data_IF_446451675007
#
_entry.id   IF_446451675007
#
_cell.length_a   1.000
_cell.length_b   1.000
_cell.length_c   1.000
_cell.angle_alpha   90.00
_cell.angle_beta   90.00
_cell.angle_gamma   90.00
#
_symmetry.space_group_name_H-M   'P 1'
#
loop_
_entity.id
_entity.type
_entity.pdbx_description
1 polymer ?
#
# COMPACT_ATOMS: atom_id res chain seq x y z
N UNK A 1 17.51 -19.94 -4.76
CA UNK A 1 17.92 -18.30 -4.57
C UNK A 1 16.04 -17.56 -4.22
N UNK A 2 15.13 -17.58 -5.52
CA UNK A 2 14.00 -17.62 -5.91
C UNK A 2 12.86 -17.29 -4.71
N UNK A 3 12.66 -18.70 -4.38
CA UNK A 3 11.89 -18.85 -3.07
C UNK A 3 12.35 -18.35 -1.31
N UNK A 4 13.21 -17.99 -1.16
CA UNK A 4 13.50 -17.06 0.10
C UNK A 4 12.29 -15.84 -0.27
N UNK A 5 13.03 -15.04 -1.50
CA UNK A 5 12.66 -13.76 -1.83
C UNK A 5 11.26 -13.69 -1.63
N UNK A 6 10.60 -14.74 -2.55
CA UNK A 6 9.03 -14.95 -2.30
C UNK A 6 8.29 -14.83 -0.82
N UNK A 7 9.25 -15.49 0.12
CA UNK A 7 8.85 -15.40 1.16
C UNK A 7 8.98 -14.26 2.08
N UNK A 8 9.94 -12.79 1.99
CA UNK A 8 10.17 -12.09 2.02
C UNK A 8 9.64 -11.10 1.63
N UNK A 9 9.29 -10.93 0.60
CA UNK A 9 9.01 -9.88 -0.17
C UNK A 9 7.52 -9.60 0.09
N UNK A 10 6.43 -10.69 0.48
CA UNK A 10 5.06 -10.25 1.21
C UNK A 10 5.15 -9.84 2.71
N UNK A 11 6.48 -9.85 3.00
CA UNK A 11 6.28 -9.18 4.85
C UNK A 11 7.08 -8.27 4.69
N UNK A 12 8.13 -7.48 3.94
CA UNK A 12 8.52 -6.25 3.58
C UNK A 12 7.54 -5.26 2.84
N UNK A 13 6.55 -5.61 1.89
CA UNK A 13 5.13 -5.21 1.71
C UNK A 13 4.40 -5.00 2.37
N UNK A 14 3.94 -5.77 3.12
CA UNK A 14 2.69 -5.04 4.21
C UNK A 14 3.46 -4.38 5.59
N UNK A 15 4.83 -4.64 5.37
CA UNK A 15 5.57 -3.61 6.36
C UNK A 15 5.19 -2.24 5.70
N UNK A 16 5.72 -1.75 4.86
CA UNK A 16 5.95 -0.66 4.24
C UNK A 16 4.54 -0.05 3.77
N UNK A 17 3.59 -1.25 3.24
CA UNK A 17 2.22 -0.78 3.53
C UNK A 17 1.47 -0.07 5.00
N UNK A 18 2.07 -1.15 6.32
CA UNK A 18 1.57 -0.51 7.44
C UNK A 18 2.01 0.69 7.57
N UNK A 19 3.37 1.37 7.55
CA UNK A 19 3.59 1.93 7.82
C UNK A 19 3.58 3.50 7.16
N UNK A 20 3.80 3.49 5.99
CA UNK A 20 2.33 4.39 5.15
C UNK A 20 1.23 4.67 5.68
N UNK A 21 0.27 3.61 6.28
CA UNK A 21 -0.81 3.61 6.44
C UNK A 21 -1.04 4.54 8.35
N UNK A 22 -0.18 4.05 8.64
CA UNK A 22 0.52 4.43 9.83
C UNK A 22 0.77 5.69 10.20
N UNK A 23 1.45 6.43 8.89
CA UNK A 23 1.87 7.85 9.06
C UNK A 23 0.84 9.21 8.54
N UNK A 24 -0.21 8.35 7.77
CA UNK A 24 -1.25 9.09 7.20
C UNK A 24 -2.10 8.79 8.01
N UNK A 25 -2.11 8.13 8.71
CA UNK A 25 -3.55 8.07 10.12
C UNK A 25 -4.31 7.48 9.33
N UNK A 26 -4.62 6.59 8.43
CA UNK A 26 -5.94 5.53 7.91
C UNK A 26 -6.22 4.80 8.82
N UNK A 27 -7.52 4.54 8.99
CA UNK A 27 -8.20 3.58 9.78
C UNK A 27 -8.06 1.97 9.70
N UNK A 28 -7.36 2.05 10.34
CA UNK A 28 -7.03 0.06 10.69
C UNK A 28 -5.73 0.06 9.57
N UNK A 29 -4.86 0.51 9.98
CA UNK A 29 -3.76 0.32 9.35
C UNK A 29 -3.28 -0.86 8.99
N UNK A 30 -3.05 -2.26 10.44
CA UNK A 30 -2.91 -3.49 10.54
C UNK A 30 -3.65 -4.42 9.08
N UNK A 31 -5.28 -3.97 9.14
CA UNK A 31 -6.13 -4.81 7.88
C UNK A 31 -5.21 -4.55 7.11
N UNK A 32 -4.67 -3.50 6.39
CA UNK A 32 -4.03 -2.87 5.02
C UNK A 32 -2.55 -3.66 4.81
N UNK A 33 -2.24 -4.11 6.26
CA UNK A 33 -0.75 -4.76 6.54
C UNK A 33 -1.40 -6.91 6.20
N UNK A 34 -1.90 -6.78 6.57
CA UNK A 34 -2.84 -7.97 6.96
C UNK A 34 -3.28 -8.88 5.42
N UNK A 35 -3.92 -7.80 4.78
CA UNK A 35 -4.25 -7.56 3.20
C UNK A 35 -3.31 -8.26 2.22
N UNK A 36 -1.78 -7.18 2.36
CA UNK A 36 -0.64 -7.31 1.86
C UNK A 36 -0.33 -8.26 1.81
N UNK A 37 -0.46 -9.10 3.51
CA UNK A 37 0.32 -10.50 2.89
C UNK A 37 -0.48 -11.75 2.35
N UNK A 38 -1.81 -11.46 2.63
CA UNK A 38 -2.49 -12.36 1.85
C UNK A 38 -2.75 -12.38 0.19
N UNK A 39 -2.64 -11.30 -0.17
CA UNK A 39 -2.16 -10.92 -2.06
C UNK A 39 -0.84 -11.86 -1.96
N UNK A 40 0.01 -11.23 -0.98
CA UNK A 40 1.31 -11.62 -1.55
C UNK A 40 1.93 -12.81 -1.39
N UNK A 41 0.92 -13.63 -0.61
CA UNK A 41 1.24 -15.39 -0.45
C UNK A 41 0.18 -16.36 -1.05
N UNK A 42 -1.06 -15.62 -1.36
CA UNK A 42 -2.32 -15.89 -1.82
C UNK A 42 -1.72 -16.14 -3.79
N UNK A 43 -1.60 -14.65 -3.85
CA UNK A 43 -1.62 -14.71 -5.17
C UNK A 43 -0.38 -14.66 -5.95
N UNK A 44 0.84 -14.17 -5.27
CA UNK A 44 1.65 -13.96 -5.29
C UNK A 44 2.45 -12.63 -5.74
N UNK A 45 3.74 -12.10 -5.23
CA UNK A 45 4.78 -10.77 -5.56
C UNK A 45 4.40 -9.88 -6.41
N UNK A 46 4.26 -10.41 -7.71
CA UNK A 46 3.63 -9.71 -8.67
C UNK A 46 2.97 -9.17 -8.85
N UNK A 47 1.67 -9.91 -8.57
CA UNK A 47 0.30 -9.44 -8.49
C UNK A 47 0.46 -8.01 -7.16
N UNK A 48 1.12 -8.50 -5.88
CA UNK A 48 1.31 -7.82 -4.98
C UNK A 48 2.20 -6.56 -5.08
N UNK A 49 2.95 -6.50 -6.05
CA UNK A 49 3.72 -5.01 -6.83
C UNK A 49 2.67 -4.18 -7.66
N UNK A 50 1.52 -4.54 -8.30
CA UNK A 50 0.40 -4.13 -9.09
C UNK A 50 -0.36 -3.65 -8.35
N UNK A 51 -1.30 -4.29 -6.83
CA UNK A 51 -1.54 -4.19 -5.72
C UNK A 51 -0.57 -2.72 -4.97
N UNK A 52 0.44 -2.44 -4.55
CA UNK A 52 1.34 -2.01 -4.19
C UNK A 52 0.84 -0.34 -5.05
N UNK A 53 1.31 -0.47 -6.52
CA UNK A 53 1.47 0.53 -7.20
C UNK A 53 0.09 1.44 -7.74
N UNK A 54 -0.97 0.54 -7.24
CA UNK A 54 -2.61 1.12 -7.27
C UNK A 54 -2.81 1.90 -6.19
N UNK A 55 -2.23 0.92 -4.51
CA UNK A 55 -2.27 1.82 -3.42
C UNK A 55 -1.50 3.25 -3.57
N UNK A 56 -0.25 3.59 -4.00
CA UNK A 56 0.13 4.62 -4.12
C UNK A 56 -0.45 5.58 -5.02
N UNK A 57 -1.09 5.17 -6.05
CA UNK A 57 -1.50 6.22 -6.98
C UNK A 57 -2.76 6.67 -6.65
N UNK A 58 -3.56 5.63 -5.94
CA UNK A 58 -4.68 6.22 -5.11
C UNK A 58 -4.42 7.06 -4.54
N UNK A 59 -3.66 7.25 -3.41
CA UNK A 59 -3.05 7.65 -2.88
C UNK A 59 -2.69 9.19 -2.92
N UNK A 60 -1.78 9.23 -4.09
CA UNK A 60 -1.58 10.72 -4.77
C UNK A 60 -2.55 11.14 -5.84
N UNK A 61 -3.39 10.45 -6.01
CA UNK A 61 -4.77 11.66 -6.87
C UNK A 61 -5.42 11.91 -6.04
N UNK A 62 -5.58 10.74 -4.06
CA UNK A 62 -6.50 11.61 -3.76
C UNK A 62 -5.86 13.16 -3.03
N UNK A 63 -4.89 13.07 -2.18
CA UNK A 63 -3.21 14.35 -2.22
C UNK A 63 -3.51 15.36 -3.51
N UNK A 64 -3.62 15.23 -4.95
CA UNK A 64 -3.55 16.26 -5.51
C UNK A 64 -5.11 16.75 -5.76
N UNK A 65 -5.69 16.12 -5.80
CA UNK A 65 -7.18 16.68 -5.24
C UNK A 65 -7.67 17.43 -4.53
N UNK A 66 -7.23 17.14 -3.65
CA UNK A 66 -7.18 17.76 -2.14
C UNK A 66 -6.42 19.44 -1.98
N UNK A 67 -5.52 19.29 -2.63
CA UNK A 67 -4.60 20.48 -2.82
C UNK A 67 -5.79 21.33 -3.59
N UNK A 68 -5.90 21.25 -5.05
CA UNK A 68 -6.57 21.80 -5.72
C UNK A 68 -8.60 22.37 -5.14
N UNK A 69 -9.18 21.49 -4.34
CA UNK A 69 -10.32 21.81 -3.49
C UNK A 69 -9.44 23.29 -2.38
N UNK A 70 -8.30 22.78 -2.19
CA UNK A 70 -8.24 24.39 -1.17
C UNK A 70 -7.98 25.28 -1.69
N UNK A 71 -7.26 25.18 -3.42
CA UNK A 71 -7.11 26.78 -4.10
C UNK A 71 -8.45 27.23 -4.66
N UNK A 72 -9.27 26.66 -4.86
CA UNK A 72 -10.61 26.81 -5.18
C UNK A 72 -11.71 27.59 -3.96
N UNK A 73 -11.30 27.51 -2.69
CA UNK A 73 -11.77 28.12 -1.67
C UNK A 73 -11.07 29.40 -0.92
N UNK A 74 -10.00 29.38 -1.62
CA UNK A 74 -8.94 30.63 -1.35
C UNK A 74 -9.76 31.84 -2.32
#
# INVERSE_FOLDING_TARGET
MFGVLFLVLPIVGAYAVYVDAVDRGTDGPVWWGISTLAVGYGVGPIVMGLFLVLYLLGHFLEDQLSARRADSTA
#
